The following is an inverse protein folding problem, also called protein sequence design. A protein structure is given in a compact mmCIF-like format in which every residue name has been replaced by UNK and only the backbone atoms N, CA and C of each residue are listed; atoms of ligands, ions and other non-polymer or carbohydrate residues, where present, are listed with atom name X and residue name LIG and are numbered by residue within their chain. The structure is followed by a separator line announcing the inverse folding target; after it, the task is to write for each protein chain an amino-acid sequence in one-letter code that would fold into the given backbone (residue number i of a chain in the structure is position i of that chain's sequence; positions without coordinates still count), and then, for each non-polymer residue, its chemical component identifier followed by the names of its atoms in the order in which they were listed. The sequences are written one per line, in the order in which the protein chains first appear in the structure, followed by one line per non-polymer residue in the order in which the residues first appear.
data_IF_057285711939
#
_entry.id   IF_057285711939
#
_cell.length_a   1.000
_cell.length_b   1.000
_cell.length_c   1.000
_cell.angle_alpha   90.00
_cell.angle_beta   90.00
_cell.angle_gamma   90.00
#
_symmetry.space_group_name_H-M   'P 1'
#
loop_
_entity.id
_entity.type
_entity.pdbx_description
1 polymer ?
#
# COMPACT_ATOMS: atom_id res chain seq x y z
N UNK A 1 8.93 -20.69 -11.41
CA UNK A 1 9.74 -20.00 -12.43
C UNK A 1 9.10 -18.24 -12.53
N UNK A 2 8.05 -18.20 -12.35
CA UNK A 2 7.26 -16.63 -12.93
C UNK A 2 7.97 -15.42 -11.74
N UNK A 3 7.50 -16.00 -10.48
CA UNK A 3 8.01 -15.68 -9.56
C UNK A 3 9.62 -14.70 -9.46
N UNK A 4 9.98 -15.78 -9.75
CA UNK A 4 11.59 -15.32 -9.67
C UNK A 4 11.85 -14.49 -10.90
N UNK A 5 10.73 -14.60 -12.33
CA UNK A 5 11.13 -13.39 -13.44
C UNK A 5 11.06 -12.04 -12.88
N UNK A 6 9.78 -12.09 -11.84
CA UNK A 6 9.05 -10.84 -11.46
C UNK A 6 10.38 -10.29 -10.35
N UNK A 7 10.52 -10.68 -9.88
CA UNK A 7 11.84 -10.01 -8.71
C UNK A 7 13.00 -9.99 -9.65
N UNK A 8 13.67 -10.32 -10.53
CA UNK A 8 14.71 -9.67 -11.52
C UNK A 8 14.27 -8.62 -12.33
N UNK A 9 12.79 -8.68 -12.62
CA UNK A 9 12.78 -7.54 -13.18
C UNK A 9 12.68 -6.02 -11.99
N UNK A 10 11.84 -6.43 -10.73
CA UNK A 10 11.68 -5.54 -9.91
C UNK A 10 12.91 -4.93 -9.28
N UNK A 11 14.05 -6.01 -9.49
CA UNK A 11 15.64 -5.85 -9.11
C UNK A 11 16.34 -4.28 -10.03
N UNK A 12 16.04 -5.10 -11.53
CA UNK A 12 16.58 -4.13 -12.51
C UNK A 12 15.91 -2.16 -12.43
N UNK A 13 14.15 -2.69 -13.04
CA UNK A 13 13.87 -1.32 -12.67
C UNK A 13 13.73 -0.51 -10.84
N UNK A 14 14.06 -1.06 -10.29
CA UNK A 14 14.59 -0.50 -8.92
C UNK A 14 16.00 0.49 -8.94
N UNK A 15 16.98 -0.76 -9.35
CA UNK A 15 18.30 -0.14 -9.62
C UNK A 15 18.31 1.23 -10.89
N UNK A 16 17.57 0.86 -11.89
CA UNK A 16 17.27 2.21 -12.70
C UNK A 16 16.90 3.66 -12.27
N UNK A 17 15.50 3.13 -10.87
CA UNK A 17 15.21 4.33 -10.19
C UNK A 17 16.07 4.97 -9.40
N UNK A 18 17.11 4.39 -8.64
CA UNK A 18 17.84 4.90 -8.06
C UNK A 18 19.03 5.88 -8.56
N UNK A 19 19.56 5.15 -10.19
CA UNK A 19 20.13 5.75 -10.82
C UNK A 19 19.84 7.26 -11.02
N UNK A 20 18.48 7.83 -11.00
CA UNK A 20 17.53 9.37 -10.75
C UNK A 20 17.45 10.13 -9.78
N UNK A 21 17.49 9.09 -8.60
CA UNK A 21 17.41 9.67 -7.03
C UNK A 21 17.52 8.35 -6.04
N UNK A 22 18.84 8.56 -5.53
CA UNK A 22 19.85 7.53 -5.05
C UNK A 22 19.13 7.79 -3.91
N UNK A 23 18.87 8.88 -3.09
CA UNK A 23 17.95 9.04 -1.92
C UNK A 23 17.30 8.18 -1.44
N UNK A 24 16.42 7.88 -3.23
CA UNK A 24 14.95 7.38 -2.44
C UNK A 24 14.86 5.84 -2.02
N UNK A 25 14.45 6.02 -0.54
CA UNK A 25 14.31 5.23 0.77
C UNK A 25 13.53 4.30 0.08
N UNK A 26 12.30 4.39 -0.29
CA UNK A 26 11.03 3.51 -0.69
C UNK A 26 11.56 2.94 -1.90
N UNK A 27 12.29 2.91 -2.64
CA UNK A 27 13.19 2.59 -3.54
C UNK A 27 14.07 1.30 -3.19
N UNK A 28 14.94 1.70 -2.40
CA UNK A 28 15.89 0.72 -1.39
C UNK A 28 15.04 -0.17 -0.86
N UNK A 29 14.13 0.15 0.20
CA UNK A 29 12.78 -1.13 0.59
C UNK A 29 12.71 -1.96 -0.43
N UNK A 30 11.97 -1.47 -1.85
CA UNK A 30 11.53 -2.45 -2.44
C UNK A 30 12.55 -3.36 -3.35
N UNK A 31 13.84 -2.85 -3.36
CA UNK A 31 14.63 -4.07 -3.42
C UNK A 31 15.37 -4.47 -2.40
N UNK A 32 15.28 -3.80 -1.17
CA UNK A 32 16.02 -5.07 -0.03
C UNK A 32 14.54 -6.15 -0.12
N UNK A 33 13.18 -5.97 -0.25
CA UNK A 33 12.31 -7.65 -0.59
C UNK A 33 12.70 -8.26 -1.53
N UNK A 34 12.96 -7.92 -2.76
CA UNK A 34 13.05 -8.08 -3.97
C UNK A 34 14.11 -8.84 -3.95
N UNK A 35 15.21 -8.94 -3.45
CA UNK A 35 16.95 -9.59 -3.25
C UNK A 35 16.24 -10.69 -2.70
N UNK A 36 15.45 -10.15 -0.85
CA UNK A 36 15.07 -11.67 -0.41
C UNK A 36 14.21 -12.32 -0.47
N UNK A 37 13.27 -12.37 -1.60
CA UNK A 37 12.33 -13.45 -2.06
C UNK A 37 12.53 -14.02 -3.32
N UNK A 38 13.82 -13.64 -3.76
CA UNK A 38 14.91 -14.06 -4.69
C UNK A 38 16.14 -14.72 -4.03
N UNK A 39 15.60 -15.44 -2.85
CA UNK A 39 16.71 -15.96 -2.08
C UNK A 39 18.32 -15.36 -1.89
N UNK A 40 18.30 -14.06 -2.87
CA UNK A 40 19.77 -13.14 -2.09
C UNK A 40 19.50 -12.08 -0.60
N UNK A 41 19.44 -12.76 0.52
CA UNK A 41 19.71 -12.45 1.67
C UNK A 41 20.54 -11.50 2.08
N UNK A 42 22.14 -11.75 1.32
CA UNK A 42 22.98 -11.13 1.46
C UNK A 42 22.75 -9.48 0.51
N UNK A 43 22.13 -9.75 -0.48
CA UNK A 43 21.71 -8.76 -1.50
C UNK A 43 20.55 -7.31 -0.57
N UNK A 44 20.16 -8.37 -0.05
CA UNK A 44 19.01 -6.83 0.43
C UNK A 44 19.94 -6.66 1.68
N UNK A 45 20.61 -7.23 2.75
CA UNK A 45 21.08 -6.78 3.59
C UNK A 45 22.22 -5.29 3.01
N UNK A 46 22.62 -5.79 1.93
CA UNK A 46 23.91 -4.48 1.39
C UNK A 46 22.96 -3.73 1.16
N UNK A 47 21.72 -3.79 0.65
CA UNK A 47 20.70 -3.07 0.04
C UNK A 47 20.48 -1.56 1.00
N UNK A 48 19.91 -2.43 2.13
CA UNK A 48 20.02 -0.99 3.29
C UNK A 48 21.20 -0.52 3.54
N UNK A 49 22.37 -1.04 3.81
CA UNK A 49 23.47 -0.70 4.52
C UNK A 49 23.97 0.51 2.90
N UNK A 50 23.70 0.24 1.73
CA UNK A 50 23.62 1.90 0.93
C UNK A 50 22.63 2.67 0.47
N UNK A 51 21.74 2.16 1.34
CA UNK A 51 20.38 3.19 2.37
C UNK A 51 20.90 4.25 2.53
N UNK A 52 21.62 3.34 3.96
CA UNK A 52 22.31 4.27 4.67
C UNK A 52 23.28 5.21 4.65
N UNK A 53 24.53 4.58 3.43
CA UNK A 53 24.98 5.38 3.27
C UNK A 53 24.41 6.64 2.13
N UNK A 54 24.15 6.52 1.30
CA UNK A 54 23.78 7.71 0.68
C UNK A 54 22.55 8.88 1.82
N UNK A 55 21.71 7.92 2.10
CA UNK A 55 20.90 8.83 2.94
C UNK A 55 21.92 9.91 3.90
N UNK A 56 23.04 9.34 4.34
CA UNK A 56 23.90 10.06 5.33
C UNK A 56 24.40 11.19 4.62
N UNK A 57 24.66 10.61 3.29
CA UNK A 57 26.00 11.51 2.00
C UNK A 57 25.09 12.88 1.58
N UNK A 58 23.92 12.25 1.22
CA UNK A 58 22.78 13.24 0.47
C UNK A 58 21.76 14.62 1.09
N UNK A 59 21.64 13.66 2.46
CA UNK A 59 20.64 14.33 3.21
C UNK A 59 20.55 14.52 4.87
N UNK A 60 22.09 13.99 4.66
CA UNK A 60 22.37 13.80 6.57
C UNK A 60 21.00 13.12 7.55
N UNK A 61 20.84 12.08 6.77
CA UNK A 61 19.42 11.54 7.66
C UNK A 61 19.67 9.85 7.93
N UNK A 62 19.43 9.74 9.18
CA UNK A 62 19.24 7.91 9.27
C UNK A 62 17.91 7.69 8.62
N UNK A 63 17.79 5.92 8.35
CA UNK A 63 17.01 5.69 7.42
C UNK A 63 15.43 5.81 8.30
N UNK A 64 13.93 6.23 7.98
CA UNK A 64 13.25 5.86 8.70
C UNK A 64 13.17 4.29 9.53
N UNK A 65 12.04 4.50 10.50
CA UNK A 65 11.40 3.43 10.79
C UNK A 65 10.81 2.26 10.26
N UNK A 66 10.38 2.31 9.16
CA UNK A 66 10.07 1.31 7.85
C UNK A 66 11.19 0.60 7.81
N UNK A 67 12.28 1.42 7.20
CA UNK A 67 13.54 0.70 6.73
C UNK A 67 14.51 0.14 7.47
N UNK A 68 14.31 0.72 8.81
CA UNK A 68 15.26 -0.43 9.66
C UNK A 68 14.33 -1.49 10.14
N UNK A 69 13.39 -1.50 10.64
CA UNK A 69 12.02 -2.78 11.00
C UNK A 69 12.61 -4.11 9.38
N UNK A 70 12.37 -3.13 8.35
CA UNK A 70 12.36 -4.15 7.11
C UNK A 70 13.81 -5.10 7.56
N UNK A 71 14.89 -4.40 7.82
CA UNK A 71 16.13 -4.63 7.76
C UNK A 71 16.28 -5.82 9.18
N UNK A 72 15.41 -5.46 10.12
CA UNK A 72 15.33 -6.56 11.08
C UNK A 72 14.75 -6.96 11.20
N UNK A 73 13.88 -7.32 9.88
CA UNK A 73 12.66 -8.56 9.93
C UNK A 73 13.89 -9.89 8.66
N UNK A 74 14.39 -8.84 8.20
CA UNK A 74 15.19 -9.51 6.93
C UNK A 74 16.69 -10.33 7.60
N UNK A 75 16.83 -9.82 8.55
CA UNK A 75 18.10 -10.21 9.49
C UNK A 75 17.78 -11.43 10.68
N UNK A 76 16.49 -11.63 10.54
CA UNK A 76 15.90 -12.21 11.79
C UNK A 76 14.96 -13.77 10.65
N UNK A 77 15.18 -13.49 9.54
CA UNK A 77 14.49 -14.98 8.70
C UNK A 77 13.03 -14.46 8.70
N UNK A 78 12.02 -13.60 9.53
CA UNK A 78 11.24 -13.08 10.08
C UNK A 78 10.05 -12.12 8.98
N UNK A 79 10.56 -12.27 7.65
CA UNK A 79 10.02 -11.14 6.52
C UNK A 79 8.66 -11.73 6.13
N UNK A 80 7.01 -11.14 6.77
CA UNK A 80 5.76 -11.71 6.74
C UNK A 80 5.53 -11.92 5.23
N UNK A 81 5.44 -12.42 4.43
CA UNK A 81 4.60 -13.04 2.78
C UNK A 81 3.80 -11.83 2.58
N UNK A 82 2.65 -11.63 3.48
CA UNK A 82 2.09 -10.60 3.18
C UNK A 82 2.25 -9.23 2.83
N UNK A 83 3.08 -8.65 3.45
CA UNK A 83 3.32 -7.12 2.62
C UNK A 83 3.61 -7.01 0.89
N UNK A 84 4.02 -8.28 0.63
CA UNK A 84 4.12 -7.92 -0.99
C UNK A 84 3.33 -7.82 -2.21
N UNK A 85 2.20 -7.78 -1.55
CA UNK A 85 0.40 -8.06 -2.06
C UNK A 85 -0.09 -6.67 -1.96
N UNK A 86 0.99 -5.55 -1.41
CA UNK A 86 0.51 -4.13 -1.22
C UNK A 86 -0.18 -3.55 -2.92
N UNK A 87 0.15 -3.74 -3.54
CA UNK A 87 -0.79 -3.03 -4.61
C UNK A 87 -2.06 -4.02 -4.77
N UNK A 88 -1.95 -5.39 -5.20
CA UNK A 88 -3.12 -6.08 -5.32
C UNK A 88 -3.86 -5.60 -3.78
N UNK A 89 -4.09 -5.29 -2.42
CA UNK A 89 -4.63 -4.98 -1.52
C UNK A 89 -4.85 -3.86 -1.51
N UNK A 90 -4.40 -2.84 -2.42
CA UNK A 90 -5.08 -1.50 -2.41
C UNK A 90 -5.68 -1.74 -3.40
N UNK A 91 -5.67 -2.48 -4.83
CA UNK A 91 -6.98 -2.37 -5.57
C UNK A 91 -8.25 -3.15 -4.95
N UNK A 92 -8.08 -3.89 -3.86
CA UNK A 92 -9.13 -5.17 -3.43
C UNK A 92 -9.78 -3.85 -2.23
N UNK A 93 -9.28 -3.49 -1.37
CA UNK A 93 -9.21 -2.63 -0.73
C UNK A 93 -10.52 -1.51 -1.82
N UNK A 94 -9.69 -0.79 -2.41
CA UNK A 94 -10.39 0.37 -3.55
C UNK A 94 -11.74 -0.24 -3.90
N UNK A 95 -11.97 -1.84 -4.51
CA UNK A 95 -13.04 -2.11 -5.59
C UNK A 95 -13.86 -2.33 -4.27
N UNK A 96 -13.67 -2.99 -2.79
CA UNK A 96 -14.50 -3.15 -1.46
C UNK A 96 -15.25 -1.88 -1.38
N UNK A 97 -14.49 -1.32 -0.68
CA UNK A 97 -15.11 0.42 -0.42
C UNK A 97 -15.68 1.06 -1.49
N UNK A 98 -15.37 0.98 -3.15
CA UNK A 98 -16.57 1.12 -4.05
C UNK A 98 -17.96 0.10 -4.17
N UNK A 99 -17.49 -1.08 -3.86
CA UNK A 99 -18.94 -1.86 -3.59
C UNK A 99 -19.71 -1.18 -2.24
N UNK A 100 -19.30 -0.60 -0.71
CA UNK A 100 -19.63 -0.52 0.13
C UNK A 100 -20.08 1.55 0.08
N UNK A 101 -19.59 2.06 -0.73
CA UNK A 101 -20.40 3.71 -1.28
C UNK A 101 -21.61 3.05 -2.12
N UNK A 102 -21.85 2.05 -2.79
CA UNK A 102 -22.84 2.18 -3.41
C UNK A 102 -23.79 1.47 -3.04
N UNK A 103 -23.62 0.74 -1.55
CA UNK A 103 -24.91 0.13 -1.10
C UNK A 103 -25.10 1.51 0.09
N UNK A 104 -24.48 2.04 0.45
CA UNK A 104 -24.66 3.43 1.46
C UNK A 104 -25.37 4.06 0.91
N UNK A 105 -25.40 4.52 -0.58
CA UNK A 105 -25.98 5.77 -1.28
C UNK A 105 -27.74 5.18 -1.61
N UNK A 106 -27.33 3.88 -1.99
CA UNK A 106 -28.74 3.14 -2.26
C UNK A 106 -29.83 3.11 -0.99
N UNK A 107 -29.21 2.51 0.27
CA UNK A 107 -29.81 2.67 1.29
C UNK A 107 -30.29 4.06 2.00
N UNK A 108 -29.62 5.02 1.63
CA UNK A 108 -29.80 6.82 2.08
C UNK A 108 -30.90 7.37 0.99
N UNK A 109 -31.15 6.69 -0.05
CA UNK A 109 -32.11 7.05 -1.21
C UNK A 109 -33.43 6.23 -0.83
N UNK A 110 -33.33 4.89 0.02
CA UNK A 110 -34.45 4.55 0.39
C UNK A 110 -34.97 5.19 1.47
N UNK A 111 -34.28 5.64 2.96
CA UNK A 111 -34.44 6.33 3.64
C UNK A 111 -35.07 7.23 3.32
N UNK A 112 -34.10 8.30 2.85
CA UNK A 112 -35.27 9.32 2.27
C UNK A 112 -36.45 9.18 1.72
N UNK A 113 -36.79 8.61 1.00
CA UNK A 113 -37.71 7.98 0.37
C UNK A 113 -38.97 8.31 1.13
N UNK A 114 -38.97 6.77 2.20
CA UNK A 114 -39.70 6.57 3.30
C UNK A 114 -40.03 8.20 3.91
N UNK A 115 -39.29 9.01 4.29
CA UNK A 115 -39.15 10.10 5.00
C UNK A 115 -40.30 10.77 3.82
N UNK A 116 -39.99 11.16 3.21
CA UNK A 116 -40.58 11.96 1.88
C UNK A 116 -42.62 11.22 2.18
N UNK A 117 -42.88 9.96 1.62
CA UNK A 117 -43.42 9.23 1.86
C UNK A 117 -44.65 9.41 3.37
N UNK A 118 -44.01 9.34 4.39
CA UNK A 118 -44.50 10.40 5.95
C UNK A 118 -44.86 11.58 5.63
N UNK A 119 -44.06 12.04 5.06
CA UNK A 119 -44.30 14.29 5.11
C UNK A 119 -45.57 14.06 4.14
N UNK A 120 -45.50 13.25 2.84
CA UNK A 120 -46.86 13.32 2.42
C UNK A 120 -48.33 12.96 3.11
N UNK A 121 -47.96 12.29 3.36
CA UNK A 121 -49.08 11.05 4.41
C UNK A 121 -49.83 12.19 5.29
N UNK A 122 -48.75 12.69 6.11
CA UNK A 122 -49.05 14.13 7.31
C UNK A 122 -49.82 15.15 6.71
N UNK A 123 -49.39 15.73 5.31
CA UNK A 123 -50.24 16.74 4.97
C UNK A 123 -51.41 16.19 4.46
N UNK A 124 -51.92 15.24 4.06
CA UNK A 124 -52.79 15.11 3.15
C UNK A 124 -54.12 15.07 4.68
N UNK A 125 -53.29 14.51 5.69
CA UNK A 125 -54.70 14.51 6.74
C UNK A 125 -54.56 16.08 7.35
N UNK A 126 -54.00 17.08 7.08
CA UNK A 126 -54.23 18.47 7.53
C UNK A 126 -55.11 19.23 6.57
N UNK A 127 -55.56 19.26 5.51
CA UNK A 127 -56.44 19.12 4.40
C UNK A 127 -58.05 18.61 4.54
N UNK A 128 -58.07 18.01 5.75
CA UNK A 128 -59.44 17.29 5.84
C UNK A 128 -59.64 17.79 7.30
N UNK A 129 -59.79 19.87 7.38
CA UNK A 129 -60.50 20.04 8.04
C UNK A 129 -60.97 21.57 7.50
#
# INVERSE_FOLDING_TARGET
YESQQAYDQAIVCGQQILCYDRARERTHRRLMRSYYLSGDRTGALRQYERCCTVLEDELQVQPDHRTQFLFEQIQNDALPNWELNSTAYHLQLCLLQQRLTVIQAQLQQEIDFLDHLGKSARHGAQNFQ
#
